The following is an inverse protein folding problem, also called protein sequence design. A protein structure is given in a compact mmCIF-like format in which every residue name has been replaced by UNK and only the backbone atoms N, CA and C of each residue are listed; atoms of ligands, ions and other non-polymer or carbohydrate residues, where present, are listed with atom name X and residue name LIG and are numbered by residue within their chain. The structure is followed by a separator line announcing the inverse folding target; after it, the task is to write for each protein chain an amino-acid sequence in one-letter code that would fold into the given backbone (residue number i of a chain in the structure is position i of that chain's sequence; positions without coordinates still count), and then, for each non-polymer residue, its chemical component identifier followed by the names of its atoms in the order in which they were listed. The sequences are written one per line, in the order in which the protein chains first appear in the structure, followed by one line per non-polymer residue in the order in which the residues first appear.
data_IF_327233665222
#
_entry.id   IF_327233665222
#
_cell.length_a   1.000
_cell.length_b   1.000
_cell.length_c   1.000
_cell.angle_alpha   90.00
_cell.angle_beta   90.00
_cell.angle_gamma   90.00
#
_symmetry.space_group_name_H-M   'P 1'
#
loop_
_entity.id
_entity.type
_entity.pdbx_description
1 polymer ?
#
# COMPACT_ATOMS: atom_id res chain seq x y z
N UNK A 1 -8.10 21.30 6.83
CA UNK A 1 -9.42 20.98 6.26
C UNK A 1 -10.14 19.65 7.14
N UNK A 2 -11.63 19.80 7.58
CA UNK A 2 -12.31 19.20 8.18
C UNK A 2 -12.72 17.83 7.24
N UNK A 3 -11.98 16.51 7.20
CA UNK A 3 -12.09 15.51 6.44
C UNK A 3 -14.06 14.98 6.46
N UNK A 4 -14.50 15.14 5.26
CA UNK A 4 -15.55 15.49 4.98
C UNK A 4 -15.97 13.68 5.31
N UNK A 5 -16.67 13.69 6.19
CA UNK A 5 -17.27 11.79 6.16
C UNK A 5 -18.06 11.22 5.08
N UNK A 6 -17.83 11.16 4.21
CA UNK A 6 -18.03 10.82 2.48
C UNK A 6 -19.05 9.27 3.70
N UNK A 7 -20.63 9.32 2.66
CA UNK A 7 -21.81 7.91 3.13
C UNK A 7 -21.29 6.98 2.58
N UNK A 8 -20.96 6.05 3.65
CA UNK A 8 -20.96 4.79 2.99
C UNK A 8 -21.41 3.86 1.64
N UNK A 9 -22.49 4.60 1.31
CA UNK A 9 -22.66 4.38 -0.68
C UNK A 9 -21.42 5.01 -1.34
N UNK A 10 -21.27 6.01 -1.04
CA UNK A 10 -20.14 6.71 -2.22
C UNK A 10 -19.13 5.83 -2.18
N UNK A 11 -18.76 5.23 -0.97
CA UNK A 11 -17.44 4.61 -0.97
C UNK A 11 -17.47 3.05 -1.43
N UNK A 12 -19.09 2.41 -1.52
CA UNK A 12 -19.23 1.96 -1.92
C UNK A 12 -19.17 1.49 -3.51
N UNK A 13 -19.97 2.53 -4.21
CA UNK A 13 -20.50 2.67 -5.55
C UNK A 13 -19.87 3.64 -6.02
N UNK A 14 -18.60 3.40 -6.20
CA UNK A 14 -17.47 4.42 -7.07
C UNK A 14 -18.15 4.11 -8.63
N UNK A 15 -18.59 4.58 -9.63
CA UNK A 15 -18.41 4.26 -10.62
C UNK A 15 -17.46 4.09 -12.02
N UNK A 16 -16.60 4.74 -11.30
CA UNK A 16 -14.81 4.76 -11.61
C UNK A 16 -14.24 3.58 -11.18
N UNK A 17 -14.91 3.14 -10.39
CA UNK A 17 -14.01 1.54 -10.09
C UNK A 17 -14.97 0.84 -9.99
N UNK A 18 -16.02 0.70 -10.97
CA UNK A 18 -16.84 -0.88 -11.24
C UNK A 18 -16.24 -1.74 -11.72
N UNK A 19 -14.57 -1.67 -12.37
CA UNK A 19 -13.98 -2.41 -13.15
C UNK A 19 -13.20 -3.58 -12.29
N UNK A 20 -12.72 -2.28 -11.17
CA UNK A 20 -11.89 -2.62 -10.24
C UNK A 20 -13.00 -3.70 -9.50
N UNK A 21 -13.96 -3.57 -8.98
CA UNK A 21 -14.73 -4.49 -8.33
C UNK A 21 -15.17 -5.73 -9.05
N UNK A 22 -15.44 -5.57 -10.38
CA UNK A 22 -15.79 -6.79 -11.08
C UNK A 22 -15.04 -7.82 -11.38
N UNK A 23 -13.26 -6.90 -11.57
CA UNK A 23 -12.69 -7.88 -11.33
C UNK A 23 -12.05 -8.42 -10.04
N UNK A 24 -11.96 -7.73 -9.30
CA UNK A 24 -11.70 -8.59 -8.07
C UNK A 24 -12.93 -9.40 -7.52
N UNK A 25 -14.23 -9.39 -7.46
CA UNK A 25 -15.11 -10.28 -7.54
C UNK A 25 -15.18 -11.39 -8.19
N UNK A 26 -14.67 -11.51 -9.72
CA UNK A 26 -14.75 -12.60 -10.60
C UNK A 26 -13.11 -13.25 -10.32
N UNK A 27 -11.86 -12.41 -10.61
CA UNK A 27 -10.73 -13.18 -10.19
C UNK A 27 -10.14 -13.50 -8.89
N UNK A 28 -11.00 -12.89 -8.01
CA UNK A 28 -10.70 -12.93 -6.56
C UNK A 28 -10.69 -14.20 -6.15
N UNK A 29 -11.24 -15.12 -6.10
CA UNK A 29 -11.21 -16.67 -6.22
C UNK A 29 -10.04 -17.23 -6.36
N UNK A 30 -10.10 -17.00 -7.78
CA UNK A 30 -8.67 -17.44 -8.11
C UNK A 30 -7.41 -17.42 -7.89
N UNK A 31 -7.10 -15.77 -7.72
CA UNK A 31 -6.37 -15.40 -7.08
C UNK A 31 -6.01 -15.53 -5.69
N UNK A 32 -7.06 -15.87 -5.11
CA UNK A 32 -6.47 -15.94 -3.74
C UNK A 32 -6.31 -17.53 -3.32
N UNK A 33 -6.88 -18.50 -4.47
CA UNK A 33 -6.60 -19.96 -4.68
C UNK A 33 -5.38 -20.35 -4.93
N UNK A 34 -4.39 -19.34 -6.09
CA UNK A 34 -3.29 -19.34 -6.16
C UNK A 34 -2.33 -18.58 -5.78
N UNK A 35 -2.58 -17.90 -5.13
CA UNK A 35 -1.60 -16.53 -3.95
C UNK A 35 -1.84 -17.54 -2.51
N UNK A 36 -2.53 -17.97 -2.31
CA UNK A 36 -3.03 -18.49 -0.82
C UNK A 36 -2.36 -17.65 0.66
N UNK A 37 -2.79 -16.52 0.67
CA UNK A 37 -2.30 -15.80 1.26
C UNK A 37 -2.02 -16.10 3.07
N UNK A 38 -1.02 -16.09 3.78
CA UNK A 38 -0.65 -16.58 4.66
C UNK A 38 -0.64 -15.03 5.56
N UNK A 39 -1.70 -14.29 6.77
CA UNK A 39 -1.27 -13.23 7.07
C UNK A 39 -0.77 -13.44 8.67
N UNK A 40 0.43 -13.06 8.85
CA UNK A 40 0.38 -13.15 10.28
C UNK A 40 0.55 -11.58 10.84
N UNK A 41 -0.20 -10.95 11.92
CA UNK A 41 0.14 -9.93 12.85
C UNK A 41 1.07 -9.55 13.29
N UNK A 42 1.57 -8.43 13.61
CA UNK A 42 2.58 -8.30 14.56
C UNK A 42 2.16 -8.57 15.84
N UNK A 43 1.60 -8.47 16.23
CA UNK A 43 1.22 -8.83 17.80
C UNK A 43 0.05 -10.35 17.73
N UNK A 44 0.55 -11.32 16.92
CA UNK A 44 0.21 -12.34 16.87
C UNK A 44 -1.64 -13.07 16.95
N UNK A 45 -2.23 -11.30 16.71
CA UNK A 45 -3.41 -11.79 17.09
C UNK A 45 -3.95 -10.06 15.71
N UNK A 46 -5.28 -10.04 15.15
CA UNK A 46 -6.05 -9.26 14.31
C UNK A 46 -6.36 -8.08 15.00
N UNK A 47 -5.75 -6.94 15.07
CA UNK A 47 -6.23 -5.79 15.56
C UNK A 47 -7.32 -5.64 14.72
N UNK A 48 -8.55 -4.99 16.01
CA UNK A 48 -9.90 -4.66 15.49
C UNK A 48 -10.01 -3.31 14.82
N UNK A 49 -10.21 -3.03 13.50
CA UNK A 49 -10.53 -2.54 12.70
C UNK A 49 -8.59 -2.01 11.78
N UNK A 50 -8.12 -3.29 12.22
CA UNK A 50 -6.88 -2.80 11.51
C UNK A 50 -6.88 -2.20 9.79
N UNK A 51 -7.94 -2.61 9.02
CA UNK A 51 -8.54 -2.46 7.59
C UNK A 51 -9.49 -1.30 7.72
N UNK A 52 -9.95 -0.97 8.50
CA UNK A 52 -10.78 0.26 8.23
C UNK A 52 -10.34 1.40 8.05
N UNK A 53 -10.91 2.76 7.71
CA UNK A 53 -10.41 3.99 7.26
C UNK A 53 -9.87 3.79 6.01
N UNK A 54 -9.18 5.33 5.54
CA UNK A 54 -7.59 5.30 4.26
C UNK A 54 -6.70 4.90 5.06
N UNK A 55 -6.04 4.67 4.49
CA UNK A 55 -4.43 4.49 5.10
C UNK A 55 -3.65 4.21 3.95
N UNK A 56 -2.12 4.52 4.02
CA UNK A 56 -1.07 3.92 2.98
C UNK A 56 -0.70 2.82 3.34
N UNK A 57 -0.53 2.01 2.24
CA UNK A 57 0.39 1.12 2.82
C UNK A 57 1.43 0.74 2.09
N UNK A 58 2.73 0.59 3.14
CA UNK A 58 3.89 0.83 2.80
C UNK A 58 4.48 -0.67 2.71
N UNK A 59 5.20 -1.67 1.40
CA UNK A 59 5.54 -2.70 1.45
C UNK A 59 6.75 -2.78 1.27
N UNK A 60 8.22 -3.25 1.43
CA UNK A 60 8.48 -4.26 0.35
C UNK A 60 8.32 -4.74 -0.77
N UNK A 61 9.39 -4.98 -2.33
CA UNK A 61 8.65 -5.10 -3.34
C UNK A 61 9.34 -6.32 -3.73
N UNK A 62 9.21 -7.70 -3.74
CA UNK A 62 9.95 -8.96 -4.01
C UNK A 62 9.11 -9.62 -5.23
N UNK A 63 8.45 -8.85 -5.45
CA UNK A 63 7.25 -9.93 -6.95
C UNK A 63 6.62 -8.96 -7.74
N UNK A 64 6.51 -9.04 -8.80
CA UNK A 64 5.75 -8.38 -9.40
C UNK A 64 4.61 -8.79 -9.56
N UNK A 65 3.86 -9.84 -8.24
CA UNK A 65 2.49 -10.28 -8.21
C UNK A 65 2.08 -9.67 -6.61
N UNK A 66 3.34 -8.97 -5.83
CA UNK A 66 2.93 -8.15 -4.51
C UNK A 66 1.67 -7.38 -4.51
N UNK A 67 1.24 -6.50 -5.49
CA UNK A 67 -0.35 -6.19 -5.27
C UNK A 67 -1.17 -6.85 -5.28
N UNK A 68 -1.30 -8.15 -6.07
CA UNK A 68 -2.16 -9.09 -6.08
C UNK A 68 -2.14 -9.93 -4.61
N UNK A 69 -1.20 -9.98 -3.93
CA UNK A 69 -0.98 -10.13 -2.89
C UNK A 69 -1.30 -9.50 -1.41
N UNK A 70 -0.93 -8.13 -1.87
CA UNK A 70 -1.80 -7.40 -0.17
C UNK A 70 -3.07 -7.32 -0.99
N UNK A 71 -3.94 -7.28 -1.82
CA UNK A 71 -5.35 -7.54 -2.62
C UNK A 71 -5.88 -8.56 -1.76
N UNK A 72 -5.22 -9.87 -2.02
CA UNK A 72 -5.68 -10.75 -1.35
C UNK A 72 -5.83 -10.77 0.10
N UNK A 73 -4.44 -10.60 0.75
CA UNK A 73 -4.35 -10.13 2.32
C UNK A 73 -5.63 -9.15 2.92
N UNK A 74 -5.92 -8.21 1.86
CA UNK A 74 -6.81 -6.86 2.95
C UNK A 74 -8.03 -7.16 1.83
N UNK A 75 -9.27 -7.78 2.06
CA UNK A 75 -10.22 -7.99 1.65
C UNK A 75 -11.24 -7.16 1.73
N UNK A 76 -11.67 -7.02 0.84
CA UNK A 76 -13.22 -5.83 0.43
C UNK A 76 -12.89 -4.36 0.50
N UNK A 77 -11.35 -4.01 0.37
CA UNK A 77 -10.80 -2.63 -0.08
C UNK A 77 -10.34 -2.65 -1.52
N UNK A 78 -10.56 -1.34 -1.81
CA UNK A 78 -9.96 -1.10 -3.12
C UNK A 78 -8.88 -0.53 -2.64
N UNK A 79 -7.76 -1.13 -3.56
CA UNK A 79 -6.17 -0.98 -3.10
C UNK A 79 -5.53 0.28 -4.51
N UNK A 80 -5.37 1.23 -4.47
CA UNK A 80 -4.58 2.13 -5.51
C UNK A 80 -3.15 1.73 -5.82
N UNK A 81 -2.54 1.21 -6.64
CA UNK A 81 -1.00 0.78 -6.03
C UNK A 81 -0.63 2.51 -7.12
N UNK A 82 0.99 2.59 -6.65
CA UNK A 82 1.44 3.06 -6.97
C UNK A 82 2.66 2.46 -8.25
N UNK A 83 2.36 2.95 -9.34
CA UNK A 83 3.31 2.65 -10.27
C UNK A 83 4.31 3.02 -11.46
N UNK A 84 5.26 3.27 -11.58
CA UNK A 84 6.27 3.58 -12.54
C UNK A 84 5.51 3.75 -14.09
N UNK A 85 5.76 4.80 -14.65
CA UNK A 85 5.68 5.01 -15.56
C UNK A 85 5.27 3.91 -17.11
N UNK A 86 6.57 3.10 -17.11
CA UNK A 86 6.67 2.09 -18.39
C UNK A 86 5.32 1.05 -18.05
N UNK A 87 4.78 0.93 -16.83
CA UNK A 87 3.19 -0.08 -16.09
C UNK A 87 2.01 0.30 -17.18
N UNK A 88 2.56 1.75 -17.15
CA UNK A 88 1.33 2.27 -18.03
C UNK A 88 1.31 2.61 -19.81
N UNK A 89 2.47 2.52 -20.27
CA UNK A 89 2.74 2.41 -21.48
C UNK A 89 2.99 1.15 -22.20
N UNK A 90 3.05 0.24 -21.60
CA UNK A 90 3.58 -1.02 -21.64
C UNK A 90 1.55 -1.73 -22.33
N UNK A 91 1.67 -2.96 -22.70
CA UNK A 91 0.58 -4.15 -23.37
C UNK A 91 -0.27 -3.98 -21.82
N UNK A 92 -0.37 -3.88 -20.81
CA UNK A 92 -0.93 -4.26 -19.39
C UNK A 92 -1.62 -2.63 -19.30
N UNK A 93 -0.98 -1.50 -19.94
CA UNK A 93 -1.27 -0.21 -19.63
C UNK A 93 -2.50 0.11 -19.25
N UNK A 94 -3.55 -0.30 -20.01
CA UNK A 94 -5.05 -0.07 -19.47
C UNK A 94 -5.90 -0.61 -18.42
N UNK A 95 -5.32 -1.70 -18.07
CA UNK A 95 -5.57 -2.54 -17.08
C UNK A 95 -5.16 -1.57 -16.06
N UNK A 96 -4.06 -1.29 -15.64
CA UNK A 96 -3.12 -0.22 -14.67
C UNK A 96 -4.22 1.17 -14.56
N UNK A 97 -4.82 1.23 -15.49
CA UNK A 97 -5.74 2.29 -15.38
C UNK A 97 -7.43 2.12 -14.71
N UNK A 98 -7.39 1.17 -15.40
CA UNK A 98 -8.82 0.72 -14.44
C UNK A 98 -8.74 0.05 -13.67
N UNK A 99 -7.93 0.12 -12.87
CA UNK A 99 -7.76 -0.38 -11.58
C UNK A 99 -7.49 0.83 -10.57
N UNK A 100 -7.32 1.85 -11.26
CA UNK A 100 -7.08 2.92 -10.42
C UNK A 100 -5.62 3.23 -9.86
N UNK A 101 -5.20 2.29 -10.44
CA UNK A 101 -2.87 2.59 -10.26
C UNK A 101 -3.05 4.01 -10.36
N UNK A 102 -2.15 4.36 -10.11
CA UNK A 102 -1.45 5.72 -9.78
C UNK A 102 -0.22 5.82 -10.82
N UNK A 103 -0.27 6.68 -11.99
CA UNK A 103 1.36 6.74 -12.13
C UNK A 103 2.25 7.80 -11.69
N UNK A 104 3.52 7.12 -11.66
CA UNK A 104 4.16 8.08 -11.13
C UNK A 104 5.68 8.83 -12.36
N UNK A 105 5.54 9.81 -13.01
CA UNK A 105 6.52 9.96 -13.85
C UNK A 105 7.69 10.38 -13.05
N UNK A 106 9.16 9.56 -14.09
CA UNK A 106 10.47 9.32 -13.76
C UNK A 106 10.49 9.82 -12.38
N UNK A 107 10.24 8.51 -11.16
CA UNK A 107 10.22 8.39 -10.10
C UNK A 107 10.00 9.74 -9.28
N UNK A 108 9.81 11.10 -9.93
CA UNK A 108 9.83 12.41 -9.12
C UNK A 108 8.92 12.94 -8.75
N UNK A 109 8.73 13.07 -7.35
CA UNK A 109 7.36 13.56 -6.48
C UNK A 109 7.18 14.58 -6.97
N UNK A 110 6.20 14.78 -7.78
CA UNK A 110 5.01 15.60 -8.75
C UNK A 110 4.40 16.44 -7.86
N UNK A 111 3.69 17.49 -7.67
CA UNK A 111 2.74 17.99 -6.98
C UNK A 111 1.30 17.61 -7.78
N UNK A 112 1.17 16.58 -9.16
CA UNK A 112 0.48 15.86 -9.83
C UNK A 112 -0.03 14.93 -9.12
N UNK A 113 1.03 14.44 -8.64
CA UNK A 113 1.47 12.83 -7.77
C UNK A 113 0.49 13.26 -6.54
N UNK A 114 0.95 14.13 -5.35
CA UNK A 114 0.47 13.99 -4.46
C UNK A 114 -1.24 14.28 -4.52
N UNK A 115 -1.45 15.39 -5.46
CA UNK A 115 -2.98 15.35 -5.46
C UNK A 115 -3.68 13.92 -6.05
N UNK A 116 -2.91 13.15 -6.64
CA UNK A 116 -4.02 11.91 -6.83
C UNK A 116 -3.87 11.43 -5.94
N UNK A 117 -2.63 11.08 -4.90
CA UNK A 117 -2.51 10.20 -3.96
C UNK A 117 -3.79 10.90 -3.23
N UNK A 118 -4.07 12.67 -2.86
CA UNK A 118 -4.78 13.02 -1.82
C UNK A 118 -6.30 12.60 -2.42
N UNK A 119 -6.51 12.82 -3.47
CA UNK A 119 -7.86 12.76 -4.42
C UNK A 119 -8.60 11.13 -4.13
N UNK A 120 -7.84 10.27 -4.33
CA UNK A 120 -7.58 8.58 -4.02
C UNK A 120 -8.52 8.69 -2.57
N UNK A 121 -7.50 9.12 -1.67
CA UNK A 121 -7.54 8.54 -0.09
C UNK A 121 -9.08 9.49 0.23
N UNK A 122 -9.48 10.80 -0.48
CA UNK A 122 -10.22 11.34 0.02
C UNK A 122 -12.11 10.73 -0.46
N UNK A 123 -11.24 9.91 -1.28
CA UNK A 123 -12.74 9.10 -2.33
C UNK A 123 -12.94 7.44 -1.13
N UNK A 124 -12.49 7.33 0.01
CA UNK A 124 -12.01 6.68 0.50
C UNK A 124 -11.52 5.07 0.50
N UNK A 125 -10.45 5.16 -0.71
CA UNK A 125 -9.31 4.00 -1.13
C UNK A 125 -8.17 4.07 -0.34
N UNK A 126 -7.66 3.19 -0.38
CA UNK A 126 -6.30 2.53 0.34
C UNK A 126 -5.08 2.95 -0.70
N UNK A 127 -4.32 3.60 -0.46
CA UNK A 127 -2.86 3.81 -1.58
C UNK A 127 -2.18 2.82 -1.39
N UNK A 128 -1.44 1.71 -2.27
CA UNK A 128 0.05 1.11 -1.85
C UNK A 128 0.92 1.27 -2.95
N UNK A 129 2.28 1.74 -1.95
CA UNK A 129 3.15 2.23 -2.09
C UNK A 129 4.82 1.40 -1.85
N UNK A 130 5.53 1.08 -2.68
CA UNK A 130 6.75 0.67 -2.75
C UNK A 130 7.79 1.31 -2.44
N UNK A 131 8.24 1.34 -1.33
CA UNK A 131 9.05 3.15 -0.42
C UNK A 131 10.88 2.59 -1.35
N UNK A 132 10.77 1.56 -1.80
CA UNK A 132 11.64 0.74 -2.46
C UNK A 132 12.44 1.61 -3.62
N UNK A 133 11.24 1.59 -4.77
CA UNK A 133 11.02 1.97 -5.89
C UNK A 133 11.35 1.45 -6.60
N UNK A 134 12.23 0.08 -6.55
CA UNK A 134 12.54 -1.19 -7.06
C UNK A 134 12.30 -2.45 -6.75
N UNK A 135 12.18 -3.46 -7.69
CA UNK A 135 12.30 -4.61 -7.35
C UNK A 135 13.06 -5.65 -6.79
N UNK A 136 13.22 -6.18 -5.60
CA UNK A 136 14.63 -6.33 -5.15
C UNK A 136 14.81 -7.94 -4.86
N UNK A 137 15.63 -8.61 -5.70
CA UNK A 137 15.93 -9.54 -5.72
C UNK A 137 16.73 -10.50 -4.50
N UNK A 138 17.22 -9.60 -3.62
CA UNK A 138 18.33 -9.99 -2.31
C UNK A 138 17.63 -10.39 -1.21
N UNK A 139 16.43 -9.67 -0.73
CA UNK A 139 16.11 -9.73 0.68
C UNK A 139 15.86 -9.04 1.40
N UNK A 140 17.01 -8.06 0.71
CA UNK A 140 17.28 -6.50 1.62
C UNK A 140 16.47 -5.67 1.62
N UNK A 141 16.30 -4.92 2.32
CA UNK A 141 15.74 -3.92 2.76
C UNK A 141 16.63 -2.58 3.05
N UNK A 142 16.57 -2.02 1.14
CA UNK A 142 17.22 -1.11 1.31
C UNK A 142 16.29 0.09 1.73
N UNK A 143 17.42 1.40 1.60
CA UNK A 143 16.96 2.56 1.96
C UNK A 143 15.57 3.25 1.53
N UNK A 144 14.44 3.32 2.43
CA UNK A 144 13.47 4.09 1.95
C UNK A 144 13.43 5.45 1.29
N UNK A 145 12.98 5.93 0.38
CA UNK A 145 12.43 6.87 -0.53
C UNK A 145 11.26 7.92 0.73
N UNK A 146 11.64 8.99 0.99
CA UNK A 146 11.28 9.84 1.42
C UNK A 146 9.49 10.07 1.04
N UNK A 147 9.24 9.19 -0.08
CA UNK A 147 7.93 9.38 -0.65
C UNK A 147 6.93 8.59 -0.14
N UNK A 148 6.57 7.64 0.85
CA UNK A 148 5.41 7.42 1.75
C UNK A 148 5.11 8.24 2.88
N UNK A 149 6.13 8.94 3.17
CA UNK A 149 6.08 9.90 4.33
C UNK A 149 5.63 10.75 3.95
N UNK A 150 6.08 11.76 2.64
CA UNK A 150 5.45 12.84 2.28
C UNK A 150 3.93 12.58 1.94
N UNK A 151 3.53 11.70 1.06
CA UNK A 151 2.40 10.99 0.84
C UNK A 151 1.22 11.18 2.25
N UNK A 152 1.97 10.25 3.37
CA UNK A 152 0.99 10.48 4.42
C UNK A 152 1.10 11.82 5.45
N UNK A 153 1.79 12.03 5.33
CA UNK A 153 1.88 13.86 5.90
C UNK A 153 0.38 14.83 4.76
N UNK A 154 1.01 14.70 3.49
CA UNK A 154 0.39 15.57 2.63
C UNK A 154 -1.66 15.44 3.01
N UNK A 155 -1.39 13.84 2.82
CA UNK A 155 -2.52 13.21 2.68
C UNK A 155 -3.29 13.32 4.68
N UNK A 156 -2.62 13.94 5.03
CA UNK A 156 -3.00 13.10 7.03
C UNK A 156 -3.92 12.13 7.29
N UNK A 157 -2.81 11.23 6.62
CA UNK A 157 -3.33 9.26 6.39
C UNK A 157 -2.62 8.68 7.30
N UNK A 158 -3.21 7.65 7.90
CA UNK A 158 -2.17 6.41 8.53
C UNK A 158 -1.68 6.15 7.60
N UNK A 159 -0.03 5.01 7.92
CA UNK A 159 0.31 4.24 7.14
C UNK A 159 0.54 3.23 8.06
N UNK A 160 0.08 2.09 7.11
CA UNK A 160 -0.15 0.53 7.62
C UNK A 160 1.00 -0.22 7.11
N UNK A 161 2.54 -0.39 7.43
CA UNK A 161 3.85 -1.49 7.46
C UNK A 161 3.37 -2.78 7.17
N UNK A 162 3.72 -3.39 5.86
CA UNK A 162 3.60 -4.52 5.81
C UNK A 162 4.76 -5.14 5.45
N UNK A 163 5.57 -6.15 5.77
CA UNK A 163 6.14 -7.18 5.05
C UNK A 163 5.85 -8.38 4.06
N UNK A 164 6.24 -8.29 3.23
CA UNK A 164 6.28 -9.71 2.15
C UNK A 164 6.92 -10.59 2.29
N UNK A 165 6.98 -11.91 2.07
CA UNK A 165 8.07 -12.80 2.14
C UNK A 165 8.29 -12.80 0.97
N UNK A 166 9.29 -13.27 0.34
CA UNK A 166 9.94 -13.85 -1.15
C UNK A 166 9.20 -15.39 -1.35
N UNK A 167 8.33 -15.46 -1.93
CA UNK A 167 7.57 -16.75 -2.15
C UNK A 167 8.35 -17.75 -3.43
N UNK A 168 8.58 -18.94 -2.67
CA UNK A 168 9.10 -20.07 -3.18
C UNK A 168 8.10 -20.51 -4.13
N UNK A 169 8.65 -21.32 -5.52
CA UNK A 169 7.90 -22.06 -6.27
C UNK A 169 6.74 -23.08 -5.30
N UNK A 170 5.43 -22.87 -5.67
CA UNK A 170 4.42 -23.47 -4.94
C UNK A 170 4.21 -23.06 -3.43
N UNK A 171 4.91 -22.47 -2.82
CA UNK A 171 4.36 -22.13 -1.70
C UNK A 171 3.47 -21.32 -1.35
N UNK A 172 2.71 -21.03 -0.44
CA UNK A 172 1.71 -19.65 0.27
C UNK A 172 2.44 -18.51 0.33
N UNK A 173 1.75 -17.33 -0.13
CA UNK A 173 2.39 -16.03 -0.07
C UNK A 173 2.38 -15.19 1.35
N UNK A 174 3.19 -14.92 2.13
CA UNK A 174 3.05 -14.85 3.90
C UNK A 174 3.15 -13.43 3.54
N UNK A 175 2.01 -12.54 3.93
CA UNK A 175 1.89 -11.78 4.28
C UNK A 175 2.44 -10.80 6.21
N UNK A 176 2.79 -10.44 6.49
CA UNK A 176 3.08 -9.95 7.73
C UNK A 176 2.54 -8.91 7.91
N UNK A 177 1.51 -8.65 8.62
CA UNK A 177 0.77 -7.18 8.95
C UNK A 177 1.46 -6.35 10.37
N UNK A 178 1.79 -5.24 9.98
CA UNK A 178 1.85 -4.08 11.25
C UNK A 178 0.59 -4.00 11.73
N UNK A 179 1.44 -2.86 12.66
CA UNK A 179 0.35 -2.12 13.48
C UNK A 179 0.39 -0.65 12.70
N UNK A 180 -0.52 -0.13 13.22
CA UNK A 180 -1.11 1.07 12.14
C UNK A 180 -0.27 2.93 12.89
N UNK A 181 0.52 2.77 12.00
CA UNK A 181 1.29 4.14 12.31
C UNK A 181 0.51 5.21 12.49
N UNK A 182 -0.08 6.03 12.98
CA UNK A 182 -0.72 7.02 12.88
C UNK A 182 -0.29 8.64 12.62
N UNK A 183 -1.05 9.33 11.70
CA UNK A 183 -0.51 10.54 11.26
C UNK A 183 -0.17 11.36 12.47
N UNK A 184 -0.56 11.93 13.41
CA UNK A 184 -0.92 12.75 14.61
C UNK A 184 0.43 12.26 15.10
N UNK A 185 1.07 11.09 15.17
CA UNK A 185 2.58 10.27 15.81
C UNK A 185 3.36 10.56 15.44
N UNK A 186 3.14 10.53 13.85
CA UNK A 186 4.36 10.84 12.63
C UNK A 186 4.71 12.18 12.50
N UNK A 187 3.78 13.31 12.28
CA UNK A 187 3.73 14.84 11.51
C UNK A 187 3.11 15.98 12.72
N UNK A 188 3.87 16.84 12.71
CA UNK A 188 3.20 18.00 13.59
C UNK A 188 2.47 18.86 12.72
N UNK A 189 2.06 18.09 11.50
CA UNK A 189 2.21 19.31 10.34
C UNK A 189 1.55 18.97 8.71
N UNK A 190 0.95 19.07 8.10
CA UNK A 190 0.96 18.67 6.56
C UNK A 190 1.68 19.21 5.59
N UNK A 191 2.65 20.21 6.19
CA UNK A 191 3.99 20.28 5.27
C UNK A 191 5.19 19.53 6.13
N UNK A 192 5.51 18.53 6.11
CA UNK A 192 6.87 18.20 7.14
C UNK A 192 8.06 18.92 6.69
N UNK A 193 8.93 18.98 7.78
CA UNK A 193 10.18 19.26 7.27
C UNK A 193 11.13 17.83 6.18
N UNK A 194 11.95 18.12 6.13
CA UNK A 194 13.22 17.04 5.30
C UNK A 194 13.91 16.31 6.59
N UNK A 195 13.50 16.90 7.69
CA UNK A 195 14.24 15.69 9.06
C UNK A 195 12.98 14.96 9.37
N UNK A 196 11.76 15.44 9.25
CA UNK A 196 10.85 15.03 9.43
C UNK A 196 10.10 13.52 8.59
N UNK A 197 10.66 14.15 7.55
CA UNK A 197 10.49 13.21 6.42
C UNK A 197 11.60 11.89 6.33
N UNK A 198 12.45 12.11 6.85
CA UNK A 198 13.94 10.99 6.76
C UNK A 198 13.76 10.64 8.34
N UNK A 199 13.08 10.78 8.64
CA UNK A 199 13.13 10.00 10.63
C UNK A 199 11.91 8.65 10.29
N UNK A 200 10.75 9.43 9.46
CA UNK A 200 9.65 8.91 9.43
C UNK A 200 9.79 7.56 8.18
N UNK A 201 10.81 8.02 7.17
CA UNK A 201 11.23 6.85 6.39
C UNK A 201 12.10 5.61 7.04
N UNK A 202 13.09 6.13 7.99
CA UNK A 202 13.82 5.29 9.28
C UNK A 202 12.70 4.40 10.14
N UNK A 203 12.10 5.51 10.34
CA UNK A 203 11.25 4.52 11.19
C UNK A 203 10.52 3.44 10.36
N UNK A 204 9.45 3.64 9.38
CA UNK A 204 9.34 2.64 8.79
C UNK A 204 10.35 1.54 7.93
N UNK A 205 11.48 1.63 7.88
CA UNK A 205 12.56 0.57 7.51
C UNK A 205 13.10 0.13 8.63
N UNK A 206 12.71 0.18 9.89
CA UNK A 206 12.56 -0.37 11.02
C UNK A 206 11.77 -1.10 11.28
N UNK A 207 10.62 -0.59 11.27
CA UNK A 207 8.85 -0.94 10.99
C UNK A 207 9.37 -2.16 9.95
N UNK A 208 9.58 -2.95 9.02
CA UNK A 208 9.95 -3.32 8.19
C UNK A 208 11.00 -4.37 8.71
N UNK A 209 12.13 -3.95 9.08
CA UNK A 209 12.84 -5.24 9.45
C UNK A 209 12.29 -5.68 10.79
N UNK A 210 11.58 -4.97 11.76
CA UNK A 210 10.93 -5.77 12.73
C UNK A 210 9.58 -6.77 12.11
N UNK A 211 8.82 -6.68 11.52
CA UNK A 211 7.76 -7.17 10.67
C UNK A 211 8.87 -8.84 10.23
N UNK A 212 10.18 -8.57 9.34
CA UNK A 212 10.83 -9.88 8.92
C UNK A 212 11.43 -10.54 9.95
N UNK A 213 12.13 -9.71 10.77
CA UNK A 213 11.71 -11.00 12.37
C UNK A 213 10.90 -11.19 13.14
N UNK A 214 9.33 -11.14 13.16
CA UNK A 214 8.61 -11.50 13.57
C UNK A 214 8.43 -13.11 12.46
N UNK A 215 8.07 -12.56 11.35
CA UNK A 215 8.06 -14.01 10.67
C UNK A 215 9.33 -15.19 10.77
N UNK A 216 10.58 -15.01 10.87
CA UNK A 216 11.79 -15.66 10.81
C UNK A 216 11.76 -16.65 12.16
N UNK A 217 10.82 -16.14 13.53
CA UNK A 217 10.41 -16.73 14.06
C UNK A 217 9.08 -17.51 14.41
N UNK A 218 8.36 -17.55 13.03
CA UNK A 218 7.11 -18.46 13.15
C UNK A 218 7.11 -19.21 11.84
#
# INVERSE_FOLDING_TARGET
MKKQKRNWFVRTFDPRMWFYDIGKWTAALFLWLWIRPKRIYENGKKPKGIFKGEYIIASNHVSVTDHFAIGTAIPFRRICNVGKSNLFKGPWGWFFKITGSICIDDNKMSTKLIRRVQDTINRGHIVSMFPEGIIEEDNEIKTFKGGVAMMAATSQTDILPIYLVKRKKWQRRIVVIGNKLKHEDLFKSSMPTKEELNRVSELLMRKEKELEHIYSMN
#
